data_IF_676903051747
#
_entry.id   IF_676903051747
#
_cell.length_a   1.000
_cell.length_b   1.000
_cell.length_c   1.000
_cell.angle_alpha   90.00
_cell.angle_beta   90.00
_cell.angle_gamma   90.00
#
_symmetry.space_group_name_H-M   'P 1'
#
loop_
_entity.id
_entity.type
_entity.pdbx_description
1 polymer ?
#
# COMPACT_ATOMS: atom_id res chain seq x y z
N UNK A 1 7.18 -10.40 19.03
CA UNK A 1 6.78 -9.54 18.05
C UNK A 1 7.12 -9.83 16.90
N UNK A 2 6.91 -10.58 15.66
CA UNK A 2 6.92 -10.48 14.49
C UNK A 2 6.37 -9.27 13.58
N UNK A 3 7.16 -8.38 12.63
CA UNK A 3 6.56 -7.64 11.71
C UNK A 3 5.91 -8.66 10.40
N UNK A 4 4.90 -8.62 10.26
CA UNK A 4 4.38 -9.32 9.22
C UNK A 4 4.99 -8.52 7.61
N UNK A 5 6.19 -9.35 7.62
CA UNK A 5 6.45 -9.12 6.07
C UNK A 5 6.37 -10.10 4.56
N UNK A 6 6.09 -9.48 3.92
CA UNK A 6 5.62 -10.27 2.59
C UNK A 6 6.52 -11.22 2.02
N UNK A 7 7.67 -11.83 2.71
CA UNK A 7 8.67 -12.66 2.74
C UNK A 7 8.14 -13.82 3.58
N UNK A 8 7.04 -13.56 4.65
CA UNK A 8 6.61 -14.95 5.30
C UNK A 8 4.89 -15.22 4.64
N UNK A 9 5.15 -16.38 4.49
CA UNK A 9 4.00 -17.61 3.98
C UNK A 9 3.09 -18.45 4.96
N UNK A 10 1.86 -18.14 4.80
CA UNK A 10 1.04 -17.49 4.51
C UNK A 10 0.94 -16.46 5.66
N UNK A 11 1.06 -14.53 4.86
CA UNK A 11 1.26 -13.48 5.44
C UNK A 11 -0.20 -13.23 5.95
N UNK A 12 -1.18 -13.86 6.51
CA UNK A 12 -2.48 -12.83 6.69
C UNK A 12 -2.83 -11.82 7.99
N UNK A 13 -1.49 -11.65 8.21
CA UNK A 13 -1.05 -10.63 9.75
C UNK A 13 -0.99 -9.48 9.03
N UNK A 14 -0.62 -9.16 7.95
CA UNK A 14 -0.33 -7.42 7.76
C UNK A 14 -1.24 -7.14 6.95
N UNK A 15 -2.72 -7.60 6.34
CA UNK A 15 -4.31 -7.82 6.57
C UNK A 15 -4.71 -6.75 7.48
N UNK A 16 -4.42 -7.36 8.62
CA UNK A 16 -5.35 -7.37 9.98
C UNK A 16 -4.46 -6.12 10.40
N UNK A 17 -3.10 -6.30 10.63
CA UNK A 17 -2.44 -4.87 11.35
C UNK A 17 -2.77 -3.64 10.24
N UNK A 18 -3.18 -3.59 9.10
CA UNK A 18 -3.06 -2.60 7.93
C UNK A 18 -4.64 -2.37 8.15
N UNK A 19 -6.06 -3.00 8.65
CA UNK A 19 -6.98 -2.98 8.65
C UNK A 19 -7.01 -1.59 10.40
N UNK A 20 -6.27 -2.49 11.22
CA UNK A 20 -6.20 -2.13 12.32
C UNK A 20 -5.80 -0.67 12.35
N UNK A 21 -5.00 -0.46 11.71
CA UNK A 21 -4.31 0.80 11.75
C UNK A 21 -4.83 1.71 11.04
N UNK A 22 -5.73 1.57 9.86
CA UNK A 22 -6.50 2.23 9.06
C UNK A 22 -7.68 2.48 10.06
N UNK A 23 -8.38 2.33 11.08
CA UNK A 23 -9.38 2.77 12.38
C UNK A 23 -8.81 3.24 12.82
N UNK A 24 -7.79 2.80 13.77
CA UNK A 24 -6.93 3.65 14.79
C UNK A 24 -6.48 5.30 14.28
N UNK A 25 -5.91 5.33 13.11
CA UNK A 25 -4.93 6.21 12.47
C UNK A 25 -6.26 7.62 12.14
N UNK A 26 -7.77 6.96 11.79
CA UNK A 26 -8.94 7.49 10.85
C UNK A 26 -8.04 7.27 9.27
N UNK A 27 -7.22 6.71 8.62
CA UNK A 27 -6.94 6.84 7.00
C UNK A 27 -7.97 7.03 6.75
N UNK A 28 -8.01 8.29 5.47
CA UNK A 28 -8.49 8.47 4.77
C UNK A 28 -8.54 7.81 3.35
N UNK A 29 -7.20 7.35 3.29
CA UNK A 29 -6.55 6.05 2.11
C UNK A 29 -5.20 5.56 2.58
N UNK A 30 -5.02 4.58 1.49
CA UNK A 30 -3.94 4.07 1.76
C UNK A 30 -2.85 3.97 0.43
N UNK A 31 -1.27 4.67 0.85
CA UNK A 31 -0.50 4.47 -0.22
C UNK A 31 0.38 3.10 0.10
N UNK A 32 0.58 1.89 -0.77
CA UNK A 32 1.52 0.78 -1.21
C UNK A 32 2.58 1.44 -1.69
N UNK A 33 3.67 1.40 -0.96
CA UNK A 33 4.82 2.36 -2.08
C UNK A 33 5.44 0.68 -2.21
N UNK A 34 6.11 0.03 -3.13
CA UNK A 34 6.43 -0.62 -3.82
C UNK A 34 8.06 -0.47 -4.45
N UNK A 35 9.38 -1.07 -4.21
CA UNK A 35 10.55 -0.95 -4.37
C UNK A 35 10.04 -1.75 -5.78
N UNK A 36 10.91 -0.90 -6.89
CA UNK A 36 11.08 -1.94 -8.31
C UNK A 36 12.47 -2.99 -7.50
N UNK A 37 11.30 -4.56 -8.52
CA UNK A 37 12.27 -5.76 -7.97
C UNK A 37 11.88 -6.40 -6.90
N UNK A 38 10.96 -5.56 -6.01
CA UNK A 38 10.41 -6.02 -4.38
C UNK A 38 9.05 -7.18 -4.61
N UNK A 39 9.79 -8.61 -5.48
CA UNK A 39 8.38 -9.20 -6.12
C UNK A 39 7.48 -9.83 -5.21
N UNK A 40 7.71 -9.93 -3.79
CA UNK A 40 6.83 -10.55 -2.86
C UNK A 40 6.03 -8.94 -2.11
N UNK A 41 6.26 -7.96 -2.40
CA UNK A 41 5.75 -7.30 -1.66
C UNK A 41 4.60 -6.36 -2.86
N UNK A 42 4.76 -6.88 -4.29
CA UNK A 42 3.78 -6.43 -5.55
C UNK A 42 3.56 -7.57 -5.60
N UNK A 43 3.35 -8.61 -5.76
CA UNK A 43 2.82 -9.73 -5.82
C UNK A 43 1.19 -9.73 -4.39
N UNK A 44 1.74 -9.16 -3.25
CA UNK A 44 0.94 -9.31 -1.97
C UNK A 44 -0.08 -7.91 -2.42
N UNK A 45 0.54 -7.26 -2.83
CA UNK A 45 -0.52 -5.78 -3.32
C UNK A 45 -1.34 -5.97 -3.93
N UNK A 46 -2.12 -6.94 -4.73
CA UNK A 46 -3.39 -7.60 -4.89
C UNK A 46 -4.12 -7.73 -3.71
N UNK A 47 -3.44 -8.44 -2.43
CA UNK A 47 -4.55 -9.33 -1.36
C UNK A 47 -4.72 -7.58 -0.36
N UNK A 48 -3.67 -6.78 -0.59
CA UNK A 48 -3.72 -5.49 0.47
C UNK A 48 -4.82 -4.55 0.02
N UNK A 49 -4.85 -4.25 -1.38
CA UNK A 49 -6.15 -3.70 -1.77
C UNK A 49 -7.55 -4.38 -1.63
N UNK A 50 -7.42 -5.51 -1.86
CA UNK A 50 -8.77 -5.89 -1.23
C UNK A 50 -9.31 -5.99 0.27
N UNK A 51 -7.91 -6.18 1.52
CA UNK A 51 -8.16 -5.61 2.21
C UNK A 51 -8.69 -4.34 2.79
N UNK A 52 -8.00 -3.14 2.14
CA UNK A 52 -8.50 -2.06 2.19
C UNK A 52 -10.42 -1.66 1.57
N UNK A 53 -10.30 -2.44 0.49
CA UNK A 53 -11.89 -2.26 -0.05
C UNK A 53 -12.42 -2.62 0.92
N UNK A 54 -12.61 -3.94 2.05
CA UNK A 54 -13.66 -4.45 2.54
C UNK A 54 -13.51 -3.88 4.07
N UNK A 55 -12.68 -2.60 4.16
CA UNK A 55 -12.95 -1.76 4.93
C UNK A 55 -13.30 -0.10 4.55
N UNK A 56 -13.96 -0.25 2.95
CA UNK A 56 -14.52 1.04 1.98
C UNK A 56 -13.07 1.84 2.09
N UNK A 57 -11.72 1.91 2.12
CA UNK A 57 -10.44 2.70 1.99
C UNK A 57 -9.30 2.77 0.58
N UNK A 58 -9.92 4.19 0.12
CA UNK A 58 -9.23 4.32 -1.01
C UNK A 58 -8.03 3.64 -0.91
N UNK A 59 -7.00 3.40 -2.06
CA UNK A 59 -6.04 2.47 -2.32
C UNK A 59 -5.46 2.60 -3.43
N UNK A 60 -4.07 2.97 -3.56
CA UNK A 60 -3.08 3.16 -4.73
C UNK A 60 -1.86 2.92 -4.35
N UNK A 61 -1.81 1.28 -5.59
CA UNK A 61 0.08 1.02 -5.29
C UNK A 61 0.56 2.17 -6.19
N UNK A 62 1.66 2.57 -5.78
CA UNK A 62 3.01 3.57 -6.53
C UNK A 62 4.76 1.85 -6.48
N UNK A 63 4.87 1.75 -7.80
CA UNK A 63 6.34 1.32 -7.64
C UNK A 63 7.18 3.11 -8.33
N UNK A 64 8.71 2.16 -7.48
CA UNK A 64 9.35 3.15 -7.11
C UNK A 64 10.53 2.48 -7.08
N UNK A 65 11.53 3.69 -7.49
CA UNK A 65 14.00 3.04 -7.06
C UNK A 65 13.87 4.07 -6.25
N UNK A 66 14.89 4.44 -6.50
CA UNK A 66 16.15 5.55 -5.66
C UNK A 66 16.25 6.52 -6.41
N UNK A 67 15.88 6.40 -7.80
CA UNK A 67 16.48 7.76 -8.53
C UNK A 67 15.10 8.70 -8.18
N UNK A 68 15.48 9.70 -9.10
CA UNK A 68 14.46 11.19 -9.21
C UNK A 68 13.50 10.92 -10.61
N UNK A 69 13.83 9.83 -11.62
CA UNK A 69 13.12 9.83 -12.38
C UNK A 69 11.54 10.15 -13.17
N UNK A 70 11.13 9.44 -11.72
CA UNK A 70 9.23 9.16 -12.01
C UNK A 70 8.92 10.16 -10.65
N UNK A 71 9.20 11.15 -10.09
CA UNK A 71 9.56 12.14 -8.89
C UNK A 71 8.03 13.02 -9.99
N UNK A 72 8.16 13.51 -10.97
CA UNK A 72 6.99 14.25 -11.59
C UNK A 72 5.75 13.09 -11.89
N UNK A 73 5.49 11.92 -12.39
CA UNK A 73 4.99 11.05 -12.30
C UNK A 73 4.02 10.51 -10.91
N UNK A 74 4.87 10.72 -9.86
CA UNK A 74 4.32 10.16 -8.43
C UNK A 74 3.73 11.82 -8.11
N UNK A 75 3.99 12.51 -7.92
CA UNK A 75 3.39 14.23 -8.20
C UNK A 75 2.16 13.91 -8.09
N UNK A 76 1.76 13.49 -9.58
CA UNK A 76 0.69 14.06 -10.48
C UNK A 76 -0.36 12.95 -9.78
N UNK A 77 -0.11 11.69 -9.71
CA UNK A 77 -0.42 10.65 -9.19
C UNK A 77 -0.87 10.64 -7.72
N UNK A 78 -0.32 11.48 -6.84
CA UNK A 78 -0.53 11.44 -5.60
C UNK A 78 -1.40 12.90 -5.68
N UNK A 79 -1.29 13.68 -6.29
CA UNK A 79 -2.27 15.44 -6.24
C UNK A 79 -3.59 14.37 -6.56
N UNK A 80 -3.78 13.31 -8.23
CA UNK A 80 -5.19 12.75 -8.53
C UNK A 80 -5.76 11.97 -7.20
N UNK A 81 -5.13 11.14 -6.51
CA UNK A 81 -5.63 10.70 -5.48
C UNK A 81 -6.35 10.85 -4.36
N UNK A 82 -5.38 12.37 -4.10
CA UNK A 82 -5.75 12.87 -2.92
C UNK A 82 -7.14 14.19 -3.28
N UNK A 83 -7.58 14.57 -4.50
CA UNK A 83 -8.53 15.16 -4.57
C UNK A 83 -9.58 14.10 -4.85
N UNK A 84 -9.50 12.61 -4.86
CA UNK A 84 -10.67 11.57 -5.18
C UNK A 84 -10.99 11.33 -3.76
N UNK A 85 -10.24 11.68 -2.51
CA UNK A 85 -10.80 11.39 -1.07
C UNK A 85 -11.92 11.88 -0.62
#
# INVERSE_FOLDING_TARGET
>A
MAIPCSVMSPNKEREKVLQEMIKEYKADGVIDVVLQACHTYNVETANIKRACNDVDTPYMALETDFSTSDAGQIKTRLEAFIEML
#
